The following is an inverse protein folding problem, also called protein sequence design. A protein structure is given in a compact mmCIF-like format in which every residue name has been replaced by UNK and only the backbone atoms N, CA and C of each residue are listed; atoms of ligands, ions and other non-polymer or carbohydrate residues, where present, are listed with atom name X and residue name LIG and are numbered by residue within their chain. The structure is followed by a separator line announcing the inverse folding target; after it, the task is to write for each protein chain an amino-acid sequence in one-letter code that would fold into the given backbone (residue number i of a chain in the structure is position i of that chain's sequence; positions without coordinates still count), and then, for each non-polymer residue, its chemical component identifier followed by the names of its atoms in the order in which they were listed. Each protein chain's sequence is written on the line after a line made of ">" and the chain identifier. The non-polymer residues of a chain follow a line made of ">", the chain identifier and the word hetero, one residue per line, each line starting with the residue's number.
data_IF_370854882811
#
_entry.id   IF_370854882811
#
_cell.length_a   1.000
_cell.length_b   1.000
_cell.length_c   1.000
_cell.angle_alpha   90.00
_cell.angle_beta   90.00
_cell.angle_gamma   90.00
#
_symmetry.space_group_name_H-M   'P 1'
#
loop_
_entity.id
_entity.type
_entity.pdbx_description
1 polymer ?
#
# COMPACT_ATOMS: atom_id res chain seq x y z
N UNK A 1 12.05 -3.16 -21.56
CA UNK A 1 11.05 -2.50 -20.70
C UNK A 1 11.93 -3.18 -19.13
N UNK A 2 12.78 -4.15 -18.84
CA UNK A 2 12.82 -4.62 -17.89
C UNK A 2 14.79 -4.30 -17.95
N UNK A 3 15.29 -3.67 -16.94
CA UNK A 3 16.76 -4.15 -16.31
C UNK A 3 16.86 -4.41 -14.80
N UNK A 4 18.01 -5.31 -15.23
CA UNK A 4 18.49 -6.39 -14.13
C UNK A 4 20.04 -5.99 -14.18
N UNK A 5 20.51 -5.44 -12.50
CA UNK A 5 21.84 -5.45 -12.08
C UNK A 5 22.38 -7.09 -12.15
N UNK A 6 23.59 -6.95 -12.77
CA UNK A 6 23.97 -8.19 -11.90
C UNK A 6 24.51 -9.09 -10.93
N UNK A 7 23.48 -9.98 -11.50
CA UNK A 7 23.59 -10.98 -9.93
C UNK A 7 24.56 -11.76 -9.71
N UNK A 8 25.07 -12.32 -8.78
CA UNK A 8 26.26 -12.88 -8.08
C UNK A 8 25.99 -14.32 -8.49
N UNK A 9 27.17 -14.60 -9.07
CA UNK A 9 26.84 -16.49 -9.32
C UNK A 9 26.09 -16.36 -10.49
N UNK A 10 25.45 -16.41 -11.05
CA UNK A 10 24.72 -15.94 -12.39
C UNK A 10 25.19 -15.64 -13.53
N UNK A 11 25.29 -16.68 -14.79
CA UNK A 11 25.62 -16.13 -15.75
C UNK A 11 24.92 -15.00 -16.45
N UNK A 12 25.34 -14.15 -17.59
CA UNK A 12 24.90 -13.02 -18.10
C UNK A 12 23.86 -13.42 -19.29
N UNK A 13 23.71 -14.96 -19.54
CA UNK A 13 23.16 -15.31 -20.63
C UNK A 13 21.53 -16.09 -20.43
N UNK A 14 21.78 -16.41 -18.43
CA UNK A 14 20.52 -16.74 -17.94
C UNK A 14 19.76 -15.50 -17.47
N UNK A 15 20.89 -13.84 -16.95
CA UNK A 15 20.07 -13.25 -16.58
C UNK A 15 19.07 -12.54 -17.83
N UNK A 16 19.37 -12.53 -19.26
CA UNK A 16 18.92 -12.66 -20.48
C UNK A 16 17.65 -13.12 -20.67
N UNK A 17 17.88 -14.59 -20.58
CA UNK A 17 16.75 -15.86 -20.80
C UNK A 17 15.54 -15.07 -19.45
N UNK A 18 15.82 -14.51 -18.17
CA UNK A 18 14.99 -14.31 -17.29
C UNK A 18 14.49 -13.06 -17.89
N UNK A 19 15.18 -12.04 -18.16
CA UNK A 19 14.51 -11.14 -18.95
C UNK A 19 13.64 -10.86 -20.21
N UNK A 20 13.92 -11.72 -21.12
CA UNK A 20 12.78 -12.40 -22.22
C UNK A 20 12.08 -12.94 -21.44
N UNK A 21 11.92 -14.04 -20.39
CA UNK A 21 10.97 -14.73 -20.02
C UNK A 21 9.75 -13.98 -19.00
N UNK A 22 10.30 -13.31 -18.56
CA UNK A 22 9.41 -12.06 -17.93
C UNK A 22 8.82 -10.82 -18.72
N UNK A 23 9.26 -10.24 -19.69
CA UNK A 23 8.68 -9.58 -20.69
C UNK A 23 7.73 -10.33 -21.74
N UNK A 24 7.78 -11.58 -21.88
CA UNK A 24 7.07 -12.31 -22.99
C UNK A 24 5.65 -12.03 -21.73
N UNK A 25 5.74 -12.67 -20.39
CA UNK A 25 4.89 -13.07 -19.24
C UNK A 25 4.16 -11.94 -18.84
N UNK A 26 4.98 -10.52 -18.91
CA UNK A 26 3.81 -9.43 -18.73
C UNK A 26 3.20 -8.93 -19.88
N UNK A 27 3.68 -8.88 -21.52
CA UNK A 27 2.89 -8.69 -22.80
C UNK A 27 2.05 -9.78 -22.83
N UNK A 28 2.20 -11.29 -22.63
CA UNK A 28 1.22 -12.01 -22.55
C UNK A 28 0.01 -12.54 -21.72
N UNK A 29 0.25 -12.06 -20.28
CA UNK A 29 -0.47 -11.75 -19.94
C UNK A 29 -1.12 -10.51 -18.72
N UNK A 30 -0.48 -9.60 -18.45
CA UNK A 30 -0.11 -8.65 -17.48
C UNK A 30 -1.06 -7.52 -18.20
N UNK A 31 -0.42 -7.03 -19.42
CA UNK A 31 -0.46 -5.91 -20.49
C UNK A 31 -2.00 -6.12 -21.18
N UNK A 32 -2.81 -7.43 -20.74
CA UNK A 32 -4.18 -7.65 -21.72
C UNK A 32 -5.45 -7.46 -20.85
N UNK A 33 -4.99 -7.03 -19.58
CA UNK A 33 -5.81 -7.02 -18.29
C UNK A 33 -5.31 -5.61 -17.46
N UNK A 34 -4.02 -5.09 -17.95
CA UNK A 34 -3.62 -4.00 -17.02
C UNK A 34 -3.40 -2.59 -18.44
N UNK A 35 -3.18 -1.31 -18.52
CA UNK A 35 -2.72 -0.29 -19.10
C UNK A 35 -1.81 -0.10 -18.31
N UNK A 36 -0.79 -0.94 -19.15
CA UNK A 36 0.56 -0.35 -18.70
C UNK A 36 1.17 1.25 -19.33
N UNK A 37 0.88 1.37 -20.38
CA UNK A 37 1.36 2.95 -20.97
C UNK A 37 1.89 3.41 -20.33
N UNK A 38 1.66 3.97 -19.09
CA UNK A 38 2.66 4.95 -17.82
C UNK A 38 3.96 4.13 -17.41
N UNK A 39 4.34 2.52 -17.58
CA UNK A 39 5.20 1.70 -17.48
C UNK A 39 6.36 2.15 -18.40
N UNK A 40 7.39 2.64 -16.88
CA UNK A 40 8.71 3.01 -17.83
C UNK A 40 9.75 1.64 -18.11
N UNK A 41 9.79 1.24 -16.76
CA UNK A 41 10.73 0.10 -16.59
C UNK A 41 10.52 -0.90 -15.57
N UNK A 42 10.61 -2.06 -15.12
CA UNK A 42 10.69 -2.89 -13.95
C UNK A 42 12.04 -2.56 -14.01
N UNK A 43 12.90 -1.99 -12.83
CA UNK A 43 13.96 -2.42 -12.42
C UNK A 43 14.34 -3.44 -11.05
N UNK A 44 15.44 -4.23 -10.99
CA UNK A 44 15.92 -5.72 -10.06
C UNK A 44 17.12 -5.16 -9.80
N UNK A 45 17.16 -3.85 -8.47
CA UNK A 45 18.91 -3.68 -8.12
C UNK A 45 19.41 -5.27 -7.88
N UNK A 46 21.03 -4.80 -7.59
CA UNK A 46 21.71 -5.82 -6.75
C UNK A 46 21.20 -5.30 -4.96
N UNK A 47 21.16 -3.90 -4.58
CA UNK A 47 20.84 -3.77 -3.85
C UNK A 47 19.45 -2.55 -3.90
N UNK A 48 18.51 -2.94 -3.13
CA UNK A 48 16.84 -2.44 -3.13
C UNK A 48 16.68 -1.25 -2.70
N UNK A 49 16.89 -1.27 -1.76
CA UNK A 49 17.03 -0.28 -0.45
C UNK A 49 18.00 0.89 -1.07
N UNK A 50 19.19 0.72 -1.61
CA UNK A 50 20.26 2.08 -1.80
C UNK A 50 19.63 2.46 -3.52
N UNK A 51 19.08 1.50 -4.12
CA UNK A 51 18.36 1.73 -5.44
C UNK A 51 17.38 3.13 -5.27
N UNK A 52 16.42 2.56 -4.89
CA UNK A 52 15.07 3.31 -3.68
C UNK A 52 15.96 4.60 -3.93
N UNK A 53 16.42 4.97 -3.12
CA UNK A 53 17.10 5.98 -2.22
C UNK A 53 17.64 7.03 -3.37
N UNK A 54 18.65 6.29 -4.13
CA UNK A 54 19.69 7.16 -5.06
C UNK A 54 18.45 7.59 -6.10
N UNK A 55 17.38 6.84 -6.45
CA UNK A 55 16.14 7.67 -7.60
C UNK A 55 15.88 8.49 -6.37
N UNK A 56 14.70 8.79 -5.29
CA UNK A 56 14.04 9.34 -5.29
C UNK A 56 15.26 10.86 -4.89
N UNK A 57 16.45 10.70 -4.70
CA UNK A 57 17.54 12.11 -4.40
C UNK A 57 17.46 12.28 -6.01
N UNK A 58 17.85 11.08 -6.62
CA UNK A 58 18.26 12.46 -8.36
C UNK A 58 16.79 12.91 -8.71
N UNK A 59 15.06 12.65 -8.26
CA UNK A 59 14.16 13.04 -8.65
C UNK A 59 13.93 14.58 -7.67
N UNK A 60 14.62 14.42 -6.84
CA UNK A 60 14.25 15.78 -5.99
C UNK A 60 12.77 15.00 -5.13
N UNK A 61 12.49 14.04 -4.93
CA UNK A 61 11.51 13.54 -4.10
C UNK A 61 11.57 13.79 -2.91
N UNK A 62 10.14 14.44 -2.16
CA UNK A 62 10.01 14.64 -0.36
C UNK A 62 10.65 13.69 0.41
N UNK A 63 9.63 12.83 -0.02
CA UNK A 63 9.53 10.74 0.37
C UNK A 63 11.06 10.16 0.53
N UNK A 64 11.51 9.81 0.90
CA UNK A 64 13.23 9.32 1.46
C UNK A 64 13.10 7.39 1.76
N UNK A 65 13.82 6.98 1.13
CA UNK A 65 13.34 5.33 1.91
C UNK A 65 12.42 4.51 0.91
N UNK A 66 12.72 3.62 1.55
CA UNK A 66 11.39 2.24 1.50
C UNK A 66 10.89 1.76 3.17
N UNK A 67 9.69 1.05 2.72
CA UNK A 67 8.84 0.57 3.93
C UNK A 67 10.13 -0.23 4.27
N UNK A 68 10.93 -0.08 5.64
CA UNK A 68 11.24 -1.32 6.26
C UNK A 68 11.68 -0.92 8.11
N UNK A 69 10.41 -2.00 8.25
CA UNK A 69 9.94 -1.84 9.96
C UNK A 69 9.90 -3.23 10.69
N UNK A 70 9.68 -3.03 12.15
CA UNK A 70 9.49 -4.27 12.30
C UNK A 70 8.27 -5.26 12.07
N UNK A 71 7.64 -4.93 11.54
CA UNK A 71 5.72 -5.32 10.64
C UNK A 71 6.33 -5.78 9.09
N UNK A 72 7.43 -5.28 8.08
CA UNK A 72 7.09 -5.37 7.28
C UNK A 72 8.53 -4.69 6.43
N UNK A 73 8.57 -5.93 5.25
CA UNK A 73 9.58 -5.53 4.31
C UNK A 73 9.31 -4.86 3.07
N UNK A 74 9.33 -3.74 2.30
CA UNK A 74 8.95 -3.33 0.90
C UNK A 74 9.81 -4.45 0.05
N UNK A 75 8.64 -5.37 -0.57
CA UNK A 75 9.68 -6.31 -1.92
C UNK A 75 9.38 -5.13 -3.60
N UNK A 76 8.48 -4.55 -3.58
CA UNK A 76 8.53 -3.58 -4.49
C UNK A 76 8.50 -2.44 -4.08
N UNK A 77 8.08 -1.42 -4.88
CA UNK A 77 7.74 0.28 -5.04
C UNK A 77 7.92 1.06 -6.10
N UNK A 78 6.73 1.13 -6.39
CA UNK A 78 6.50 2.08 -7.76
C UNK A 78 6.39 3.42 -7.87
N UNK A 79 7.66 4.25 -8.29
CA UNK A 79 7.10 5.41 -8.17
C UNK A 79 7.33 6.32 -9.51
N UNK A 80 6.96 7.41 -9.62
CA UNK A 80 6.71 8.34 -10.86
C UNK A 80 7.50 9.62 -11.05
N UNK A 81 7.42 9.37 -12.14
CA UNK A 81 8.50 10.56 -13.08
C UNK A 81 8.24 11.08 -13.99
N UNK A 82 8.79 12.32 -14.37
CA UNK A 82 8.24 12.81 -15.78
C UNK A 82 10.07 12.59 -16.90
N UNK A 83 9.69 12.06 -17.44
CA UNK A 83 9.91 11.56 -18.87
C UNK A 83 9.75 12.07 -20.16
N UNK A 84 10.44 13.28 -20.20
CA UNK A 84 10.36 14.71 -21.51
C UNK A 84 8.68 15.02 -21.65
N UNK A 85 8.43 15.33 -20.39
CA UNK A 85 6.89 15.87 -20.39
C UNK A 85 5.69 15.17 -20.74
N UNK A 86 5.99 13.48 -19.51
CA UNK A 86 5.34 12.32 -19.92
C UNK A 86 5.23 11.83 -18.55
N UNK A 87 4.07 11.56 -17.70
CA UNK A 87 4.37 10.81 -16.66
C UNK A 87 4.81 9.40 -16.65
N UNK A 88 5.43 9.15 -16.24
CA UNK A 88 5.63 7.40 -16.30
C UNK A 88 6.51 6.57 -14.80
N UNK A 89 6.12 5.76 -15.10
CA UNK A 89 5.61 4.38 -13.88
C UNK A 89 7.02 4.08 -13.85
N UNK A 90 7.93 4.33 -12.50
CA UNK A 90 9.12 3.30 -12.20
C UNK A 90 9.07 2.50 -11.69
N UNK A 91 8.76 0.83 -11.95
CA UNK A 91 9.09 -0.13 -10.95
C UNK A 91 9.92 -0.76 -10.40
N UNK A 92 10.65 -0.43 -8.92
CA UNK A 92 11.69 -1.45 -8.33
C UNK A 92 11.19 -2.37 -7.65
N UNK A 93 11.88 -3.68 -7.97
CA UNK A 93 11.80 -4.87 -7.25
C UNK A 93 12.71 -5.45 -6.86
N UNK A 94 12.77 -5.89 -5.50
CA UNK A 94 13.91 -6.56 -5.36
C UNK A 94 14.47 -8.18 -5.84
N UNK A 95 16.13 -8.52 -6.16
CA UNK A 95 16.61 -9.28 -7.35
C UNK A 95 15.65 -10.33 -6.65
N UNK A 96 15.27 -11.09 -5.00
CA UNK A 96 14.86 -12.66 -5.03
C UNK A 96 13.46 -12.39 -5.32
N UNK A 97 12.66 -11.36 -5.70
CA UNK A 97 11.65 -12.04 -6.35
C UNK A 97 12.05 -12.14 -8.04
N UNK A 98 12.91 -11.56 -8.81
CA UNK A 98 12.97 -12.47 -10.18
C UNK A 98 13.50 -13.93 -9.69
N UNK A 99 14.14 -14.19 -9.03
CA UNK A 99 15.03 -15.49 -8.58
C UNK A 99 14.04 -16.36 -8.05
N UNK A 100 13.01 -16.15 -7.30
CA UNK A 100 12.26 -17.26 -6.92
C UNK A 100 10.96 -17.25 -8.05
N UNK A 101 10.57 -15.97 -9.23
CA UNK A 101 9.73 -16.52 -9.97
C UNK A 101 10.54 -17.30 -11.04
N UNK A 102 11.69 -18.25 -11.26
CA UNK A 102 12.30 -18.64 -12.40
C UNK A 102 12.67 -20.34 -11.19
N UNK A 103 13.35 -19.91 -9.82
CA UNK A 103 13.78 -21.21 -9.55
C UNK A 103 13.41 -21.29 -8.40
N UNK A 104 12.30 -20.41 -8.18
CA UNK A 104 11.69 -20.71 -6.03
C UNK A 104 10.97 -22.37 -6.69
N UNK A 105 10.39 -22.28 -5.49
CA UNK A 105 9.47 -23.68 -5.62
C UNK A 105 7.98 -23.13 -5.74
N UNK A 106 6.82 -23.97 -5.98
CA UNK A 106 5.77 -23.46 -6.27
C UNK A 106 4.94 -22.27 -5.52
N UNK A 107 5.39 -22.26 -4.18
CA UNK A 107 4.62 -21.12 -2.93
C UNK A 107 5.35 -20.09 -3.48
N UNK A 108 6.53 -19.89 -3.47
CA UNK A 108 7.96 -18.87 -3.45
C UNK A 108 7.60 -18.29 -4.95
N UNK A 109 7.58 -19.21 -6.22
CA UNK A 109 6.93 -18.78 -7.68
C UNK A 109 5.71 -17.78 -7.41
N UNK A 110 4.55 -18.32 -6.65
CA UNK A 110 3.35 -17.62 -6.56
C UNK A 110 3.32 -16.41 -6.45
N UNK A 111 4.20 -16.18 -5.16
CA UNK A 111 3.80 -15.01 -4.19
C UNK A 111 4.98 -13.68 -4.76
N UNK A 112 6.20 -14.28 -5.98
CA UNK A 112 6.98 -13.54 -6.82
C UNK A 112 6.23 -12.87 -7.87
N UNK A 113 5.68 -13.96 -8.43
CA UNK A 113 4.16 -13.78 -9.39
C UNK A 113 3.02 -12.48 -9.20
N UNK A 114 2.77 -13.02 -7.60
CA UNK A 114 1.95 -11.68 -7.24
C UNK A 114 2.28 -10.52 -6.57
N UNK A 115 3.73 -10.44 -6.07
CA UNK A 115 4.02 -8.89 -5.92
C UNK A 115 4.94 -8.16 -7.21
N UNK A 116 4.98 -8.96 -8.25
CA UNK A 116 5.17 -8.52 -9.88
C UNK A 116 3.39 -7.73 -10.45
N UNK A 117 2.95 -8.39 -10.18
CA UNK A 117 1.51 -8.49 -10.83
C UNK A 117 0.88 -7.14 -9.53
N UNK A 118 1.03 -6.70 -8.25
CA UNK A 118 0.94 -6.44 -7.64
C UNK A 118 1.38 -4.29 -8.06
N UNK A 119 2.46 -4.68 -8.29
CA UNK A 119 3.29 -3.46 -8.64
C UNK A 119 2.96 -2.74 -10.05
N UNK A 120 2.66 -3.92 -11.04
CA UNK A 120 1.98 -3.38 -12.31
C UNK A 120 0.90 -2.82 -11.80
N UNK A 121 -0.02 -3.36 -11.49
CA UNK A 121 -1.50 -2.96 -11.05
C UNK A 121 -1.57 -1.50 -10.32
N UNK A 122 -0.34 -1.03 -9.37
CA UNK A 122 -0.07 0.37 -9.55
C UNK A 122 0.08 1.09 -10.41
N UNK A 123 0.84 0.90 -11.70
CA UNK A 123 0.80 1.11 -12.83
C UNK A 123 -0.12 1.89 -13.49
N UNK A 124 -1.51 0.88 -13.23
CA UNK A 124 -2.69 0.69 -13.93
C UNK A 124 -3.24 1.70 -13.04
N UNK A 125 -3.38 2.37 -11.53
CA UNK A 125 -3.65 2.87 -10.56
C UNK A 125 -3.54 3.88 -11.08
N UNK A 126 -1.72 4.71 -11.28
CA UNK A 126 -1.48 5.48 -11.24
C UNK A 126 -2.34 6.23 -12.81
N UNK A 127 -2.17 5.27 -13.73
CA UNK A 127 -3.09 5.84 -15.10
C UNK A 127 -4.41 6.55 -15.03
N UNK A 128 -5.19 5.54 -14.23
CA UNK A 128 -6.51 5.62 -14.15
C UNK A 128 -6.49 6.98 -13.18
N UNK A 129 -5.74 7.24 -12.05
CA UNK A 129 -5.41 8.51 -11.38
C UNK A 129 -5.32 9.66 -12.28
N UNK A 130 -4.31 9.81 -13.13
CA UNK A 130 -3.85 10.76 -13.73
C UNK A 130 -4.78 11.12 -15.28
N UNK A 131 -5.85 10.09 -15.21
CA UNK A 131 -7.30 10.65 -16.19
C UNK A 131 -8.44 11.34 -15.47
N UNK A 132 -8.54 11.22 -14.11
CA UNK A 132 -9.21 11.93 -13.00
C UNK A 132 -8.86 13.47 -12.90
N UNK A 133 -8.82 14.04 -14.04
CA UNK A 133 -8.25 15.39 -14.01
C UNK A 133 -8.73 16.51 -13.21
N UNK A 134 -9.76 16.27 -12.84
CA UNK A 134 -10.91 17.35 -11.89
C UNK A 134 -10.46 17.23 -10.40
N UNK A 135 -10.55 15.69 -10.17
CA UNK A 135 -9.88 14.76 -8.87
C UNK A 135 -8.81 15.57 -8.74
N UNK A 136 -7.77 15.31 -9.49
CA UNK A 136 -6.18 15.50 -9.23
C UNK A 136 -6.20 16.97 -9.02
N UNK A 137 -6.38 18.02 -10.03
CA UNK A 137 -6.44 19.76 -9.53
C UNK A 137 -7.05 19.82 -8.11
N UNK A 138 -7.78 19.32 -7.77
CA UNK A 138 -8.45 19.25 -6.40
C UNK A 138 -7.63 18.92 -5.28
N UNK A 139 -7.05 17.92 -5.35
CA UNK A 139 -6.68 16.55 -4.66
C UNK A 139 -4.70 17.70 -4.43
N UNK A 140 -3.92 17.73 -5.41
CA UNK A 140 -3.01 18.54 -5.33
C UNK A 140 -2.52 19.89 -4.93
N UNK A 141 -3.77 20.39 -4.29
CA UNK A 141 -3.77 22.07 -3.64
C UNK A 141 -3.02 21.71 -2.34
N UNK A 142 -1.64 21.74 -2.30
CA UNK A 142 -1.04 21.95 -0.97
C UNK A 142 -0.97 22.72 -0.24
N UNK A 143 -1.40 22.21 0.82
CA UNK A 143 -1.91 23.09 2.00
C UNK A 143 -1.41 22.11 3.45
N UNK A 144 -0.77 22.67 4.38
CA UNK A 144 -0.48 22.70 5.65
C UNK A 144 -1.33 21.86 6.40
N UNK A 145 -2.40 21.81 5.96
CA UNK A 145 -3.48 21.38 6.84
C UNK A 145 -3.82 19.89 7.32
N UNK A 146 -4.84 19.45 8.03
CA UNK A 146 -5.43 18.18 8.59
C UNK A 146 -5.57 17.45 7.57
N UNK A 147 -6.31 18.62 6.73
CA UNK A 147 -6.71 17.72 5.28
C UNK A 147 -6.48 17.31 4.06
N UNK A 148 -5.28 18.12 4.17
CA UNK A 148 -3.90 17.52 3.19
C UNK A 148 -3.51 16.02 3.87
N UNK A 149 -2.82 16.18 5.15
CA UNK A 149 -2.58 15.06 5.77
C UNK A 149 -3.80 13.83 5.50
N UNK A 150 -4.96 13.82 5.83
CA UNK A 150 -6.51 12.95 5.36
C UNK A 150 -5.92 12.37 4.01
N UNK A 151 -6.13 13.63 3.08
CA UNK A 151 -6.03 13.27 1.59
C UNK A 151 -5.32 12.26 1.15
N UNK A 152 -3.73 12.54 1.94
CA UNK A 152 -2.56 11.81 1.78
C UNK A 152 -3.03 10.26 2.38
N UNK A 153 -3.10 10.06 2.93
CA UNK A 153 -3.91 8.63 3.71
C UNK A 153 -4.81 8.06 3.35
N UNK A 154 -5.72 8.80 3.07
CA UNK A 154 -6.93 8.64 2.39
C UNK A 154 -6.41 7.72 1.04
N UNK A 155 -5.58 8.89 0.08
CA UNK A 155 -5.67 7.98 -1.50
C UNK A 155 -4.29 6.91 -1.00
N UNK A 156 -3.44 6.88 -0.21
CA UNK A 156 -2.66 5.55 0.38
C UNK A 156 -3.56 4.41 0.53
N UNK A 157 -4.65 4.48 1.41
CA UNK A 157 -5.46 3.37 2.23
C UNK A 157 -6.16 2.76 0.64
N UNK A 158 -6.61 3.87 0.27
CA UNK A 158 -7.60 2.67 -1.14
C UNK A 158 -6.75 2.39 -1.92
N UNK A 159 -5.58 3.17 -2.31
CA UNK A 159 -3.99 2.57 -3.13
C UNK A 159 -4.13 0.74 -2.51
N UNK A 160 -4.00 0.70 -1.49
CA UNK A 160 -3.75 -0.72 -0.79
C UNK A 160 -4.71 -1.16 -0.27
N UNK A 161 -6.28 -1.00 -0.74
CA UNK A 161 -7.22 -2.20 -0.98
C UNK A 161 -7.40 -2.48 -2.76
N UNK A 162 -6.71 -0.74 -3.77
CA UNK A 162 -7.41 -1.27 -5.00
C UNK A 162 -6.41 -2.35 -5.91
N UNK A 163 -5.29 -2.16 -5.55
CA UNK A 163 -4.49 -2.47 -6.27
C UNK A 163 -4.22 -4.69 -5.89
N UNK A 164 -4.24 -4.52 -4.25
CA UNK A 164 -4.18 -5.88 -3.90
C UNK A 164 -6.04 -6.75 -4.86
N UNK A 165 -6.73 -6.03 -4.58
CA UNK A 165 -7.70 -6.42 -5.49
C UNK A 165 -7.29 -6.94 -6.65
N UNK A 166 -7.24 -6.08 -7.62
CA UNK A 166 -6.59 -6.28 -9.28
C UNK A 166 -5.54 -7.87 -9.44
N UNK A 167 -4.65 -7.62 -8.21
CA UNK A 167 -3.37 -8.57 -8.22
C UNK A 167 -3.50 -10.39 -7.96
N UNK A 168 -4.67 -10.34 -6.62
CA UNK A 168 -5.30 -11.23 -6.65
C UNK A 168 -5.38 -12.69 -7.01
N UNK A 169 -5.78 -12.81 -8.40
CA UNK A 169 -5.63 -13.42 -9.79
C UNK A 169 -4.25 -14.28 -9.49
N UNK A 170 -3.32 -13.59 -9.45
CA UNK A 170 -2.30 -14.10 -9.03
C UNK A 170 -1.90 -15.07 -7.96
N UNK A 171 -2.25 -14.65 -6.69
CA UNK A 171 -2.38 -14.78 -5.34
C UNK A 171 -3.03 -16.68 -5.78
N UNK A 172 -2.12 -17.44 -4.90
CA UNK A 172 -2.77 -18.90 -4.33
C UNK A 172 -3.70 -18.31 -3.38
N UNK A 173 -4.95 -19.04 -3.39
CA UNK A 173 -5.61 -18.70 -2.33
C UNK A 173 -5.48 -19.32 -0.68
N UNK A 174 -4.39 -19.99 -0.65
CA UNK A 174 -3.13 -20.48 0.67
C UNK A 174 -2.96 -18.91 1.19
N UNK A 175 -2.08 -18.24 0.28
CA UNK A 175 -1.55 -17.10 0.61
C UNK A 175 -2.23 -15.86 0.82
N UNK A 176 -3.73 -15.74 0.84
CA UNK A 176 -4.78 -14.84 1.29
C UNK A 176 -4.07 -14.28 2.80
N UNK A 177 -4.51 -13.33 3.16
CA UNK A 177 -4.03 -13.04 4.61
C UNK A 177 -4.73 -13.49 5.60
N UNK A 178 -4.13 -14.00 6.59
CA UNK A 178 -5.30 -14.83 7.51
C UNK A 178 -5.45 -14.12 8.85
N UNK A 179 -6.72 -14.60 9.54
CA UNK A 179 -7.29 -13.82 10.75
C UNK A 179 -6.42 -13.93 11.78
N UNK A 180 -5.23 -14.54 11.74
CA UNK A 180 -4.15 -14.60 12.89
C UNK A 180 -2.99 -13.73 12.82
N UNK A 181 -2.57 -13.39 11.65
CA UNK A 181 -1.92 -12.39 11.14
C UNK A 181 -2.43 -10.95 11.46
N UNK A 182 -3.84 -10.93 11.25
CA UNK A 182 -4.83 -9.59 11.55
C UNK A 182 -4.69 -9.70 13.23
N UNK A 183 -5.03 -10.49 13.67
CA UNK A 183 -4.85 -10.67 15.11
C UNK A 183 -2.72 -10.17 15.56
N UNK A 184 -2.42 -10.59 14.99
CA UNK A 184 -1.00 -10.01 15.68
C UNK A 184 -0.23 -8.49 15.16
N UNK A 185 -1.46 -8.50 14.25
CA UNK A 185 -0.80 -6.70 13.78
C UNK A 185 -1.58 -5.86 14.83
N UNK A 186 -3.25 -6.20 15.01
CA UNK A 186 -4.27 -5.52 15.84
C UNK A 186 -3.82 -5.18 17.16
N UNK A 187 -2.88 -6.39 17.71
CA UNK A 187 -1.93 -6.36 19.20
C UNK A 187 -0.22 -5.77 19.40
N UNK A 188 -0.09 -5.88 18.49
CA UNK A 188 1.03 -5.34 17.73
C UNK A 188 1.17 -3.26 17.93
N UNK A 189 0.07 -3.05 17.10
CA UNK A 189 -0.48 -1.88 17.13
C UNK A 189 -1.09 -0.89 18.39
N UNK A 190 -1.95 -1.92 18.94
CA UNK A 190 -2.08 -1.62 20.08
C UNK A 190 -0.87 -1.07 21.15
N UNK A 191 -0.34 -2.13 21.34
CA UNK A 191 1.10 -2.16 22.42
C UNK A 191 2.20 -0.83 22.22
N UNK A 192 2.38 -1.03 20.82
CA UNK A 192 3.03 0.08 20.41
C UNK A 192 2.73 1.55 20.58
N UNK A 193 0.94 1.80 19.84
CA UNK A 193 0.47 3.09 20.00
C UNK A 193 0.43 3.03 21.91
N UNK A 194 0.30 2.61 23.09
CA UNK A 194 0.41 2.36 24.68
C UNK A 194 1.57 2.90 24.75
N UNK A 195 2.54 2.59 24.34
CA UNK A 195 4.09 2.93 24.68
C UNK A 195 4.24 4.36 24.38
N UNK A 196 3.73 4.40 22.97
CA UNK A 196 4.05 6.13 22.74
C UNK A 196 3.32 7.15 23.54
N UNK A 197 2.00 6.53 24.22
CA UNK A 197 0.95 7.59 24.83
C UNK A 197 1.73 7.51 26.54
N UNK A 198 2.27 6.08 26.81
CA UNK A 198 3.01 6.59 27.84
C UNK A 198 4.75 7.61 28.14
N UNK A 199 5.09 7.40 26.84
CA UNK A 199 6.36 8.24 26.47
C UNK A 199 5.99 9.86 26.49
N UNK A 200 5.14 9.92 25.75
CA UNK A 200 4.23 11.17 26.24
C UNK A 200 3.93 11.66 27.46
N UNK A 201 3.58 10.71 28.85
CA UNK A 201 2.98 10.96 29.63
C UNK A 201 3.88 11.44 30.61
N UNK A 202 5.08 10.76 30.12
CA UNK A 202 5.96 10.43 30.93
C UNK A 202 7.35 12.07 30.59
N UNK A 203 6.66 13.00 29.54
CA UNK A 203 7.76 14.22 29.25
C UNK A 203 8.23 13.35 28.25
N UNK A 204 8.75 12.58 27.75
CA UNK A 204 9.98 12.66 26.60
C UNK A 204 9.56 12.24 25.47
N UNK A 205 8.63 12.71 25.13
CA UNK A 205 7.93 12.41 23.86
C UNK A 205 6.98 14.10 23.45
N UNK A 206 7.19 15.39 22.64
CA UNK A 206 6.06 15.68 22.36
C UNK A 206 4.97 15.77 21.40
N UNK A 207 3.90 16.52 21.64
CA UNK A 207 2.23 16.34 20.85
C UNK A 207 2.83 15.77 20.13
N UNK A 208 3.34 16.97 19.17
CA UNK A 208 3.59 16.69 17.22
C UNK A 208 4.59 15.67 17.14
N UNK A 209 5.25 14.85 17.72
CA UNK A 209 5.64 13.88 17.56
C UNK A 209 4.70 12.72 18.00
N UNK A 210 4.08 12.60 19.01
CA UNK A 210 3.35 11.63 19.56
C UNK A 210 2.52 11.49 18.40
N UNK A 211 1.71 12.80 17.86
CA UNK A 211 1.24 12.45 16.77
C UNK A 211 1.57 11.85 15.51
N UNK A 212 2.19 12.21 15.27
CA UNK A 212 3.22 11.39 14.08
C UNK A 212 3.60 10.42 14.06
N UNK A 213 3.84 9.39 15.48
CA UNK A 213 4.05 7.87 15.47
C UNK A 213 3.12 7.52 16.20
N UNK A 214 1.49 7.87 16.40
CA UNK A 214 0.23 7.50 15.89
C UNK A 214 -0.60 7.28 14.99
N UNK A 215 -0.30 8.78 13.95
CA UNK A 215 -0.22 8.18 12.43
C UNK A 215 0.52 7.26 11.78
N UNK A 216 1.94 6.68 11.91
CA UNK A 216 2.70 5.97 11.26
C UNK A 216 1.68 4.07 11.66
N UNK A 217 2.16 4.36 12.81
CA UNK A 217 0.85 2.94 13.18
C UNK A 217 -0.18 2.61 12.70
N UNK A 218 -1.11 3.59 13.18
CA UNK A 218 -2.57 3.53 12.59
C UNK A 218 -2.47 3.51 11.40
N UNK A 219 -2.03 4.31 10.25
CA UNK A 219 -1.64 3.76 8.84
C UNK A 219 -1.00 2.85 8.80
N UNK A 220 -0.15 2.46 9.01
CA UNK A 220 0.25 0.48 8.90
C UNK A 220 -0.91 -0.41 8.81
N UNK A 221 -1.64 -0.34 10.32
CA UNK A 221 -2.82 -1.01 10.53
C UNK A 221 -3.55 -1.04 9.27
N UNK A 222 -4.17 -0.06 8.70
CA UNK A 222 -5.36 0.62 7.84
C UNK A 222 -4.73 -0.04 6.84
N UNK A 223 -3.38 0.22 6.31
CA UNK A 223 -3.11 -0.30 5.17
C UNK A 223 -3.46 -1.90 4.68
N UNK A 224 -2.80 -2.80 6.00
CA UNK A 224 -2.88 -4.09 6.19
C UNK A 224 -4.14 -4.61 6.16
N UNK A 225 -5.09 -3.65 6.39
CA UNK A 225 -6.91 -4.03 6.90
C UNK A 225 -6.90 -4.00 5.45
N UNK A 226 -7.14 -2.88 4.46
CA UNK A 226 -7.30 -2.40 3.49
C UNK A 226 -6.55 -3.32 2.32
N UNK A 227 -5.67 -4.07 2.54
CA UNK A 227 -5.04 -5.08 1.38
C UNK A 227 -5.33 -6.23 2.01
N UNK A 228 -6.21 -6.46 3.11
CA UNK A 228 -7.03 -7.45 2.96
C UNK A 228 -8.66 -7.48 2.67
N UNK A 229 -8.98 -6.33 2.77
CA UNK A 229 -10.55 -6.44 2.07
C UNK A 229 -9.98 -6.05 0.86
N UNK A 230 -9.01 -5.89 0.25
CA UNK A 230 -8.84 -5.90 -1.74
C UNK A 230 -8.96 -7.01 -2.10
N UNK A 231 -8.02 -7.84 -1.32
CA UNK A 231 -7.67 -9.18 -1.33
C UNK A 231 -9.13 -10.03 -1.40
N UNK A 232 -9.77 -10.11 -0.27
CA UNK A 232 -11.50 -10.58 -0.66
C UNK A 232 -12.38 -10.17 -1.52
N UNK A 233 -12.46 -8.93 -1.97
CA UNK A 233 -13.15 -8.33 -2.88
C UNK A 233 -12.79 -8.88 -4.25
N UNK A 234 -11.65 -9.51 -4.29
CA UNK A 234 -10.88 -9.99 -5.54
C UNK A 234 -11.06 -11.56 -6.00
N UNK A 235 -11.24 -12.09 -4.82
CA UNK A 235 -11.47 -13.79 -5.18
C UNK A 235 -13.01 -13.92 -5.07
N UNK A 236 -13.30 -15.60 -5.11
CA UNK A 236 -14.48 -16.03 -5.33
C UNK A 236 -15.79 -15.43 -3.94
N UNK A 237 -16.49 -15.42 -4.22
CA UNK A 237 -17.66 -14.59 -3.35
C UNK A 237 -17.75 -15.92 -1.80
N UNK A 238 -18.10 -16.74 -2.16
CA UNK A 238 -18.34 -17.91 -1.32
C UNK A 238 -16.91 -17.96 -0.15
N UNK A 239 -15.78 -17.69 -1.01
CA UNK A 239 -14.51 -18.02 -0.09
C UNK A 239 -14.38 -16.79 0.69
N UNK A 240 -14.92 -16.11 0.30
CA UNK A 240 -14.87 -13.75 0.55
C UNK A 240 -15.38 -14.24 1.91
N UNK A 241 -16.71 -14.44 1.60
CA UNK A 241 -17.85 -14.38 2.92
C UNK A 241 -17.40 -15.43 4.14
N UNK A 242 -16.61 -16.12 3.68
CA UNK A 242 -16.25 -17.44 4.68
C UNK A 242 -15.18 -16.39 6.16
N UNK A 243 -13.94 -15.83 5.25
CA UNK A 243 -12.96 -15.38 5.77
C UNK A 243 -13.19 -13.56 6.21
N UNK A 244 -14.55 -12.94 5.74
CA UNK A 244 -14.55 -11.98 6.19
C UNK A 244 -15.64 -12.20 7.50
N UNK A 245 -16.53 -13.20 7.71
CA UNK A 245 -17.02 -13.44 8.85
C UNK A 245 -16.47 -13.63 9.67
N UNK A 246 -14.69 -14.33 9.64
CA UNK A 246 -14.19 -14.73 10.63
C UNK A 246 -13.79 -13.55 11.07
N UNK A 247 -12.92 -12.92 10.21
CA UNK A 247 -12.42 -11.75 10.73
C UNK A 247 -13.80 -10.53 11.35
N UNK A 248 -14.62 -10.01 10.87
CA UNK A 248 -15.90 -9.56 11.14
C UNK A 248 -15.82 -9.75 12.84
N UNK A 249 -15.89 -11.46 13.13
CA UNK A 249 -16.26 -11.91 14.54
C UNK A 249 -14.32 -11.76 15.23
N UNK A 250 -13.75 -11.47 14.86
CA UNK A 250 -12.18 -11.51 15.36
C UNK A 250 -11.87 -10.25 15.53
N UNK A 251 -12.17 -8.96 15.06
CA UNK A 251 -12.11 -7.82 14.96
C UNK A 251 -13.44 -6.90 15.67
N UNK A 252 -14.22 -7.73 16.07
CA UNK A 252 -15.40 -7.30 16.82
C UNK A 252 -14.60 -7.26 18.74
N UNK A 253 -14.33 -8.12 18.69
CA UNK A 253 -13.49 -8.04 20.53
C UNK A 253 -12.49 -6.96 20.60
N UNK A 254 -12.02 -5.76 19.50
CA UNK A 254 -10.95 -5.22 19.75
C UNK A 254 -11.90 -3.40 19.30
N UNK A 255 -11.49 -2.82 19.95
CA UNK A 255 -11.75 -1.11 20.18
C UNK A 255 -12.13 -0.52 18.29
N UNK A 256 -11.63 -1.24 17.51
CA UNK A 256 -11.29 -1.17 16.14
C UNK A 256 -12.62 -1.05 15.38
N UNK A 257 -13.52 -1.86 16.22
CA UNK A 257 -14.83 -2.41 15.40
C UNK A 257 -15.27 -2.01 14.25
N UNK A 258 -15.61 -0.30 14.96
CA UNK A 258 -16.57 0.34 14.37
C UNK A 258 -15.88 1.23 13.48
N UNK A 259 -14.15 1.33 13.49
CA UNK A 259 -13.63 1.77 12.19
C UNK A 259 -13.12 0.50 11.20
N UNK A 260 -12.99 -0.82 11.57
CA UNK A 260 -13.09 -1.83 10.67
C UNK A 260 -14.49 -1.53 9.76
N UNK A 261 -15.48 -1.33 10.22
CA UNK A 261 -16.72 -1.06 9.05
C UNK A 261 -16.82 -0.31 8.59
N UNK A 262 -16.66 1.13 9.07
CA UNK A 262 -16.22 1.94 8.54
C UNK A 262 -15.63 1.72 7.20
N UNK A 263 -14.16 1.49 7.58
CA UNK A 263 -13.40 1.44 6.73
C UNK A 263 -13.92 0.51 5.31
N UNK A 264 -14.36 -0.69 5.69
CA UNK A 264 -15.21 -1.92 4.48
C UNK A 264 -16.39 -0.72 4.10
N UNK A 265 -16.99 -0.14 4.29
CA UNK A 265 -18.14 0.47 3.98
C UNK A 265 -17.18 1.60 2.85
N UNK A 266 -16.69 1.95 3.19
CA UNK A 266 -16.06 3.39 2.75
C UNK A 266 -15.24 2.77 1.38
N UNK A 267 -14.22 1.79 1.23
CA UNK A 267 -13.78 1.62 0.63
C UNK A 267 -14.36 0.85 -0.90
N UNK A 268 -15.23 0.07 -0.39
CA UNK A 268 -16.64 -0.55 -1.21
C UNK A 268 -17.19 0.60 -1.99
N UNK A 269 -17.67 1.32 -1.28
CA UNK A 269 -18.16 2.41 -1.54
C UNK A 269 -17.91 3.30 -2.83
N UNK A 270 -16.27 3.78 -2.68
CA UNK A 270 -15.01 4.05 -3.49
C UNK A 270 -15.07 3.27 -5.08
N UNK A 271 -14.91 2.05 -4.69
CA UNK A 271 -14.67 1.60 -5.78
C UNK A 271 -15.93 1.06 -6.14
N UNK A 272 -16.89 1.31 -6.27
CA UNK A 272 -18.15 1.64 -6.93
C UNK A 272 -18.15 2.87 -8.18
N UNK A 273 -17.72 3.38 -7.78
CA UNK A 273 -17.16 4.85 -8.93
C UNK A 273 -15.92 5.03 -9.84
N UNK A 274 -14.78 3.97 -8.92
CA UNK A 274 -13.84 4.10 -9.34
C UNK A 274 -13.51 3.73 -10.79
N UNK A 275 -13.14 3.84 -11.76
CA UNK A 275 -11.94 5.16 -11.97
C UNK A 275 -12.68 6.42 -12.44
N UNK A 276 -13.94 6.65 -12.10
CA UNK A 276 -14.19 8.01 -12.57
C UNK A 276 -14.62 9.32 -11.49
N UNK A 277 -13.83 9.11 -10.95
CA UNK A 277 -13.89 10.44 -9.35
C UNK A 277 -13.69 11.84 -10.04
N UNK A 278 -13.89 12.81 -9.71
CA UNK A 278 -14.21 13.70 -10.21
C UNK A 278 -13.82 15.02 -9.22
N UNK A 279 -13.95 14.32 -7.72
CA UNK A 279 -13.87 15.70 -6.76
C UNK A 279 -13.46 14.82 -5.59
N UNK A 280 -12.63 15.69 -4.41
CA UNK A 280 -11.74 15.19 -3.50
C UNK A 280 -12.91 14.87 -2.21
N UNK A 281 -14.02 15.28 -2.55
CA UNK A 281 -15.26 14.74 -1.11
C UNK A 281 -15.42 13.21 -1.84
N UNK A 282 -15.53 13.07 -2.70
CA UNK A 282 -15.32 11.28 -3.12
C UNK A 282 -14.87 10.41 -1.88
N UNK A 283 -13.64 11.20 -1.85
CA UNK A 283 -12.44 10.47 -0.57
C UNK A 283 -12.62 10.98 0.84
N UNK A 284 -13.58 11.64 1.00
CA UNK A 284 -14.34 12.29 2.51
C UNK A 284 -14.47 10.86 3.77
N UNK A 285 -15.31 9.43 2.93
CA UNK A 285 -15.70 8.52 3.60
C UNK A 285 -14.87 7.42 4.81
N UNK A 286 -13.56 7.83 3.82
CA UNK A 286 -12.35 7.05 4.57
C UNK A 286 -11.38 8.17 5.24
N UNK A 287 -11.39 9.72 4.99
CA UNK A 287 -10.79 10.36 5.35
C UNK A 287 -11.72 10.29 6.82
N UNK A 288 -13.06 10.25 7.25
CA UNK A 288 -13.82 10.25 8.32
C UNK A 288 -13.08 8.98 9.01
N UNK A 289 -13.15 7.71 8.47
CA UNK A 289 -12.66 6.45 8.84
C UNK A 289 -11.04 6.84 9.36
N UNK A 290 -10.13 7.19 8.86
CA UNK A 290 -8.84 7.74 9.60
C UNK A 290 -8.81 8.31 10.55
N UNK A 291 -9.73 9.44 10.22
CA UNK A 291 -9.86 10.59 11.79
C UNK A 291 -10.35 9.87 13.51
N UNK A 292 -11.53 8.94 12.67
CA UNK A 292 -12.00 8.16 13.60
C UNK A 292 -11.26 7.09 14.25
N UNK A 293 -10.15 6.40 13.25
CA UNK A 293 -9.34 5.24 13.95
C UNK A 293 -8.34 6.14 15.08
N UNK A 294 -7.85 7.63 14.62
CA UNK A 294 -7.20 8.13 15.58
C UNK A 294 -7.92 7.86 16.77
N UNK A 295 -8.97 8.98 16.89
CA UNK A 295 -10.29 9.06 18.10
C UNK A 295 -10.17 7.58 18.96
N UNK A 296 -10.32 6.96 18.47
CA UNK A 296 -9.84 5.64 19.29
C UNK A 296 -9.02 5.11 19.68
N UNK A 297 -7.66 5.67 19.84
CA UNK A 297 -6.30 5.60 19.90
C UNK A 297 -6.72 7.19 20.75
N UNK A 298 -7.66 7.61 21.33
CA UNK A 298 -7.31 8.94 22.34
C UNK A 298 -6.80 10.24 21.21
N UNK A 299 -6.38 10.70 20.36
CA UNK A 299 -5.33 11.34 19.55
C UNK A 299 -7.24 12.04 18.56
N UNK A 300 -6.95 13.13 18.72
CA UNK A 300 -7.96 14.40 18.30
C UNK A 300 -7.39 15.73 18.02
N UNK A 301 -7.25 15.06 16.31
CA UNK A 301 -6.54 16.25 15.56
C UNK A 301 -7.12 17.65 15.34
N UNK A 302 -7.58 18.94 15.17
CA UNK A 302 -8.35 19.99 15.03
C UNK A 302 -7.40 20.89 14.54
N UNK A 303 -8.49 21.99 13.65
CA UNK A 303 -7.55 22.56 12.67
C UNK A 303 -6.71 23.77 13.42
N UNK A 304 -6.18 23.46 15.05
CA UNK A 304 -5.92 24.61 15.95
C UNK A 304 -4.80 24.07 16.49
N UNK A 305 -4.05 22.47 16.36
CA UNK A 305 -3.85 21.98 17.30
C UNK A 305 -4.20 20.28 17.78
N UNK A 306 -3.72 19.34 18.36
CA UNK A 306 -3.82 17.84 18.51
C UNK A 306 -4.35 18.21 20.03
N UNK A 307 -6.12 17.68 20.12
CA UNK A 307 -5.94 17.12 21.29
C UNK A 307 -5.62 15.32 21.93
N UNK A 308 -5.80 15.64 23.43
CA UNK A 308 -5.63 14.07 23.85
C UNK A 308 -6.53 13.95 24.89
N UNK A 309 -7.16 12.74 24.75
CA UNK A 309 -8.47 12.64 26.01
C UNK A 309 -7.68 10.80 26.23
N UNK A 310 -7.92 10.88 27.30
CA UNK A 310 -7.76 9.20 28.18
C UNK A 310 -8.79 8.61 27.56
N UNK A 311 -8.34 7.57 27.11
CA UNK A 311 -10.13 6.17 27.04
C UNK A 311 -9.44 5.49 28.46
N UNK A 312 -10.71 5.83 29.22
CA UNK A 312 -10.78 5.43 30.61
C UNK A 312 -11.04 3.82 30.29
#
# INVERSE_FOLDING_TARGET
>A
MIVIDKLDGIDESIIEQMKEGLEKLIIESFAKVLNLSRLDYLYFPNDFDKAVIDFQVEQNMAERGSTNNEMGTAFGKTMEVDVNGQLKDRVFLRKEILLHLFFGEDNTKSISLNTIHHELCHVQEHYDLANMVEFQEELDVESPTLDSVLNAHAMNIFSEYIVPKMAVSTKGIDNIIKPEFIEDILNYTQEEIDRVIESHENEELIIYKLFGEVQLKTSHLLKVLSTTLGELDGIEIETALIIEKQLDSLISNYNLNHCWLSLKSALRGLNETYPNWKKVEEIEPLKDCILETWNVYGIYPEKRGIKIHKNS
#
